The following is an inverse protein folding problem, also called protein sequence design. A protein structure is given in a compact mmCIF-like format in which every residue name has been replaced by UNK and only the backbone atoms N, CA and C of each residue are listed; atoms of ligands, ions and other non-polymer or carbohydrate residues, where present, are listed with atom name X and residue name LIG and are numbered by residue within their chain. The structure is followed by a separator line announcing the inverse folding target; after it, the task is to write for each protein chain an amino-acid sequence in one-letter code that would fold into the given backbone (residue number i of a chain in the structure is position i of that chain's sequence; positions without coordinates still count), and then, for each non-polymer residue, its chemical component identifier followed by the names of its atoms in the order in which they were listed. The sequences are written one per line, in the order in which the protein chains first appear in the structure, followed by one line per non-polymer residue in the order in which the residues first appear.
data_IF_877325714010
#
_entry.id   IF_877325714010
#
_cell.length_a   1.000
_cell.length_b   1.000
_cell.length_c   1.000
_cell.angle_alpha   90.00
_cell.angle_beta   90.00
_cell.angle_gamma   90.00
#
_symmetry.space_group_name_H-M   'P 1'
#
loop_
_entity.id
_entity.type
_entity.pdbx_description
1 polymer ?
#
# COMPACT_ATOMS: atom_id res chain seq x y z
N UNK A 1 -17.16 0.79 -8.49
CA UNK A 1 -15.46 1.77 -8.43
C UNK A 1 -15.21 0.65 -7.32
N UNK A 2 -13.69 0.51 -8.03
CA UNK A 2 -13.05 -0.44 -6.86
C UNK A 2 -11.72 0.27 -6.50
N UNK A 3 -12.02 0.87 -4.91
CA UNK A 3 -10.74 1.66 -4.25
C UNK A 3 -9.54 0.65 -3.61
N UNK A 4 -8.78 1.19 -3.68
CA UNK A 4 -7.19 0.47 -2.74
C UNK A 4 -6.82 1.32 -1.59
N UNK A 5 -7.83 1.34 -0.30
CA UNK A 5 -7.42 2.03 0.68
C UNK A 5 -5.49 1.18 1.11
N UNK A 6 -5.03 2.61 1.35
CA UNK A 6 -3.60 2.34 1.87
C UNK A 6 -3.64 3.48 3.21
N UNK A 7 -3.19 2.36 4.85
CA UNK A 7 -3.18 2.72 5.68
C UNK A 7 -1.89 2.85 6.96
N UNK A 8 -0.94 3.67 7.12
CA UNK A 8 0.63 3.54 7.36
C UNK A 8 1.08 4.70 8.56
N UNK A 9 -0.18 5.54 9.12
CA UNK A 9 0.37 6.29 9.15
C UNK A 9 0.94 6.18 10.88
N UNK A 10 0.67 5.08 11.58
CA UNK A 10 1.17 4.75 13.27
C UNK A 10 1.34 3.67 13.00
N UNK A 11 1.28 2.43 13.55
CA UNK A 11 1.97 1.31 14.00
C UNK A 11 1.12 -0.07 13.30
N UNK A 12 -0.18 0.08 12.28
CA UNK A 12 -0.93 -0.74 11.42
C UNK A 12 -0.17 -0.26 10.46
N UNK A 13 -0.06 -1.46 9.72
CA UNK A 13 -0.08 -1.65 8.16
C UNK A 13 -1.42 -2.00 7.69
N UNK A 14 -2.26 -1.45 7.04
CA UNK A 14 -3.50 -1.91 6.35
C UNK A 14 -3.74 -1.57 5.28
N UNK A 15 -4.44 -2.28 4.15
CA UNK A 15 -4.77 -2.28 3.08
C UNK A 15 -6.34 -2.94 2.62
N UNK A 16 -7.10 -2.32 2.05
CA UNK A 16 -8.70 -2.56 2.40
C UNK A 16 -8.64 -2.43 0.64
N UNK A 17 -10.09 -3.45 -0.03
CA UNK A 17 -10.35 -3.01 -1.28
C UNK A 17 -12.10 -2.84 -1.16
N UNK A 18 -12.36 -1.69 -1.77
CA UNK A 18 -13.49 -0.96 -1.55
C UNK A 18 -14.60 -0.97 -2.72
N UNK A 19 -15.82 -1.33 -2.95
CA UNK A 19 -16.49 -1.27 -4.17
C UNK A 19 -17.50 -0.26 -3.74
N UNK A 20 -17.43 0.92 -4.56
CA UNK A 20 -18.77 2.12 -3.91
C UNK A 20 -19.42 1.82 -5.20
N UNK A 21 -20.40 2.00 -5.09
CA UNK A 21 -21.73 2.13 -6.42
C UNK A 21 -22.83 2.79 -5.96
N UNK A 22 -22.62 4.13 -6.25
CA UNK A 22 -23.84 5.25 -5.68
C UNK A 22 -23.55 5.88 -4.85
N UNK A 23 -24.57 5.72 -3.49
CA UNK A 23 -24.34 5.90 -2.06
C UNK A 23 -23.80 3.95 -1.08
N UNK A 24 -24.06 3.07 -1.66
CA UNK A 24 -23.83 1.85 -1.55
C UNK A 24 -21.89 1.91 -1.63
N UNK A 25 -21.88 1.35 -0.25
CA UNK A 25 -20.25 0.61 0.09
C UNK A 25 -19.88 -0.24 0.29
N UNK A 26 -18.96 -1.44 -0.67
CA UNK A 26 -19.03 -3.01 -0.05
C UNK A 26 -17.25 -2.86 0.13
N UNK A 27 -17.07 -4.03 1.22
CA UNK A 27 -15.66 -3.99 1.33
C UNK A 27 -15.38 -5.64 1.22
N UNK A 28 -14.54 -5.68 0.09
CA UNK A 28 -14.48 -7.21 -0.70
C UNK A 28 -12.99 -7.70 -0.13
N UNK A 29 -12.20 -7.03 0.71
CA UNK A 29 -10.85 -7.20 1.54
C UNK A 29 -10.39 -6.20 2.15
N UNK A 30 -9.97 -6.92 3.90
CA UNK A 30 -9.58 -5.71 4.95
C UNK A 30 -8.75 -6.63 5.39
N UNK A 31 -7.57 -6.06 5.81
CA UNK A 31 -6.23 -7.22 5.86
C UNK A 31 -5.33 -5.90 7.08
N UNK A 32 -5.51 -5.82 7.97
CA UNK A 32 -4.12 -5.26 8.88
C UNK A 32 -3.44 -6.17 9.80
N UNK A 33 -2.37 -5.38 9.65
CA UNK A 33 -0.99 -6.16 10.53
C UNK A 33 -0.75 -4.97 11.75
N UNK A 34 -0.80 -5.35 12.88
CA UNK A 34 -0.18 -4.37 13.98
C UNK A 34 1.13 -4.39 14.65
N UNK A 35 1.62 -3.99 14.64
CA UNK A 35 3.30 -4.20 15.36
C UNK A 35 2.97 -3.97 16.70
N UNK A 36 2.35 -3.77 17.15
CA UNK A 36 1.56 -3.29 18.81
C UNK A 36 2.69 -4.00 19.65
N UNK A 37 2.98 -5.29 20.11
CA UNK A 37 3.70 -6.40 20.26
C UNK A 37 5.02 -6.01 20.04
N UNK A 38 5.67 -4.68 18.71
CA UNK A 38 6.56 -5.24 18.70
C UNK A 38 7.48 -3.78 19.11
N UNK A 39 6.26 -2.67 19.99
CA UNK A 39 6.53 -1.72 20.11
C UNK A 39 6.71 -1.87 21.78
N UNK A 40 5.23 -2.46 22.15
CA UNK A 40 5.33 -2.88 23.62
C UNK A 40 6.76 -3.23 24.17
N UNK A 41 7.70 -3.73 24.13
CA UNK A 41 9.09 -3.51 24.05
C UNK A 41 9.57 -2.03 24.75
N UNK A 42 9.35 -1.18 23.59
CA UNK A 42 9.78 0.26 23.76
C UNK A 42 8.96 1.12 24.75
N UNK A 43 7.75 0.60 25.17
CA UNK A 43 6.72 1.65 26.05
C UNK A 43 5.95 2.28 25.22
N UNK A 44 5.79 2.73 24.19
CA UNK A 44 5.69 3.56 23.02
C UNK A 44 6.00 2.78 21.39
N UNK A 45 5.25 4.15 20.22
CA UNK A 45 5.88 3.75 19.13
C UNK A 45 6.79 4.62 18.69
N UNK A 46 7.86 3.05 18.41
CA UNK A 46 9.12 3.47 17.89
C UNK A 46 9.27 4.18 16.74
N UNK A 47 9.58 5.35 16.06
CA UNK A 47 8.82 5.18 14.30
C UNK A 47 9.60 5.19 13.59
N UNK A 48 11.43 4.60 13.49
CA UNK A 48 12.24 3.76 12.52
C UNK A 48 11.76 2.57 12.60
N UNK A 49 11.41 2.04 13.36
CA UNK A 49 11.28 0.13 13.23
C UNK A 49 9.58 0.38 13.08
N UNK A 50 8.94 1.52 12.84
CA UNK A 50 7.28 1.35 12.26
C UNK A 50 7.43 1.47 11.03
N UNK A 51 8.26 2.48 10.70
CA UNK A 51 8.54 2.95 9.18
C UNK A 51 9.12 1.59 8.51
N UNK A 52 9.84 0.89 8.80
CA UNK A 52 10.57 -0.26 8.13
C UNK A 52 9.43 -2.04 8.51
N UNK A 53 8.90 -2.13 9.66
CA UNK A 53 7.58 -3.40 9.26
C UNK A 53 6.11 -2.84 8.24
N UNK A 54 6.20 -1.23 8.15
CA UNK A 54 5.44 -1.48 6.88
C UNK A 54 6.37 -1.69 5.85
N UNK A 55 7.07 -0.88 5.26
CA UNK A 55 7.99 -1.81 4.39
C UNK A 55 8.17 -3.46 4.02
N UNK A 56 8.14 -3.89 4.77
CA UNK A 56 8.40 -5.16 4.56
C UNK A 56 7.08 -5.84 4.72
N UNK A 57 5.76 -5.33 5.21
CA UNK A 57 4.40 -5.63 5.14
C UNK A 57 3.48 -5.63 3.83
N UNK A 58 3.61 -4.34 3.28
CA UNK A 58 2.63 -3.89 2.13
C UNK A 58 2.75 -4.64 1.16
N UNK A 59 3.67 -5.39 0.83
CA UNK A 59 3.63 -6.43 -0.43
C UNK A 59 2.75 -7.18 -0.30
N UNK A 60 3.20 -8.25 0.64
CA UNK A 60 2.90 -9.47 1.36
C UNK A 60 1.17 -9.25 1.52
N UNK A 61 1.11 -8.04 2.28
CA UNK A 61 -0.71 -7.34 2.54
C UNK A 61 -1.52 -7.27 1.18
N UNK A 62 -0.87 -6.70 0.26
CA UNK A 62 -1.64 -6.67 -0.93
C UNK A 62 -1.74 -7.57 -1.54
N UNK A 63 -1.26 -8.50 -1.97
CA UNK A 63 -0.78 -9.86 -2.01
C UNK A 63 -2.19 -11.26 -1.61
N UNK A 64 -2.65 -10.64 -0.46
CA UNK A 64 -3.82 -11.18 0.42
C UNK A 64 -4.84 -10.52 0.36
N UNK A 65 -4.82 -9.04 0.19
CA UNK A 65 -6.09 -8.40 -0.02
C UNK A 65 -6.48 -8.76 -1.83
N UNK A 66 -5.52 -8.61 -2.82
CA UNK A 66 -6.15 -8.91 -4.17
C UNK A 66 -6.16 -10.55 -4.55
N UNK A 67 -6.15 -11.61 -3.43
CA UNK A 67 -6.60 -12.86 -3.25
C UNK A 67 -7.87 -13.07 -3.21
N UNK A 68 -7.91 -12.30 -1.79
CA UNK A 68 -9.41 -12.56 -0.93
C UNK A 68 -10.43 -11.54 -1.54
N UNK A 69 -10.05 -10.90 -2.22
CA UNK A 69 -10.89 -9.68 -3.22
C UNK A 69 -11.45 -10.75 -4.61
N UNK A 70 -10.89 -11.46 -5.39
CA UNK A 70 -10.81 -12.19 -6.43
C UNK A 70 -10.10 -11.30 -7.67
N UNK A 71 -9.48 -10.60 -7.46
CA UNK A 71 -8.97 -9.32 -8.21
C UNK A 71 -7.70 -9.71 -8.50
N UNK A 72 -6.52 -10.94 -8.25
CA UNK A 72 -5.52 -11.25 -8.67
C UNK A 72 -5.75 -12.28 -9.86
N UNK A 73 -4.91 -11.86 -10.98
CA UNK A 73 -4.54 -12.51 -11.78
C UNK A 73 -3.34 -12.83 -12.51
N UNK A 74 -2.48 -13.72 -12.53
CA UNK A 74 -1.22 -14.17 -12.95
C UNK A 74 -1.05 -14.40 -14.29
N UNK A 75 -0.27 -13.29 -14.81
CA UNK A 75 0.03 -12.79 -16.33
C UNK A 75 1.44 -12.46 -16.11
N UNK A 76 1.77 -12.90 -17.34
CA UNK A 76 3.04 -13.28 -17.07
C UNK A 76 4.36 -11.67 -18.02
N UNK A 77 2.99 -10.40 -17.99
CA UNK A 77 3.80 -9.85 -19.37
C UNK A 77 3.45 -8.11 -18.51
N UNK A 78 3.19 -8.04 -17.43
CA UNK A 78 3.13 -6.90 -16.82
C UNK A 78 4.99 -5.83 -16.84
N UNK A 79 5.12 -5.69 -18.16
CA UNK A 79 6.65 -5.16 -18.38
C UNK A 79 7.10 -4.11 -17.72
N UNK A 80 8.10 -4.05 -17.09
CA UNK A 80 8.39 -2.88 -16.37
C UNK A 80 9.76 -2.43 -17.09
N UNK A 81 9.55 -0.90 -17.57
CA UNK A 81 10.63 0.02 -18.51
C UNK A 81 11.95 -0.27 -17.30
N UNK A 82 13.26 -0.05 -18.23
CA UNK A 82 14.29 0.16 -17.58
C UNK A 82 14.11 1.92 -17.16
N UNK A 83 12.99 2.22 -17.85
CA UNK A 83 12.90 4.01 -17.32
C UNK A 83 12.03 4.34 -16.35
N UNK A 84 11.00 3.25 -16.35
CA UNK A 84 10.30 3.28 -14.95
C UNK A 84 11.06 2.60 -13.66
N UNK A 85 11.62 1.22 -14.21
CA UNK A 85 12.22 1.27 -12.86
C UNK A 85 13.62 1.59 -12.24
N UNK A 86 13.72 2.94 -13.05
CA UNK A 86 14.78 3.83 -12.73
C UNK A 86 14.05 4.76 -11.74
N UNK A 87 12.96 5.24 -12.18
CA UNK A 87 11.86 6.16 -11.90
C UNK A 87 11.25 5.39 -10.25
N UNK A 88 10.88 4.42 -9.85
CA UNK A 88 10.49 3.93 -8.96
C UNK A 88 11.84 3.32 -7.58
N UNK A 89 13.13 3.03 -8.38
CA UNK A 89 14.74 3.21 -7.46
C UNK A 89 14.92 4.38 -6.92
N UNK A 90 14.79 5.66 -7.23
CA UNK A 90 14.08 7.14 -7.07
C UNK A 90 13.53 7.32 -6.29
N UNK A 91 12.40 6.77 -6.48
CA UNK A 91 10.98 7.00 -5.49
C UNK A 91 10.94 6.19 -4.10
N UNK A 92 11.82 4.80 -4.02
CA UNK A 92 11.44 4.36 -2.68
C UNK A 92 13.29 3.92 -2.70
N UNK A 93 13.85 4.90 -2.58
CA UNK A 93 14.81 4.73 -2.21
C UNK A 93 15.09 5.06 -0.81
N UNK A 94 14.84 5.46 -0.04
CA UNK A 94 14.66 5.08 1.65
C UNK A 94 13.81 4.01 1.80
N UNK A 95 13.39 3.19 1.33
CA UNK A 95 12.64 1.74 1.65
C UNK A 95 13.22 0.44 0.27
N UNK A 96 14.49 0.21 0.44
CA UNK A 96 15.31 -0.88 -0.32
C UNK A 96 14.23 -2.57 -0.52
N UNK A 97 14.11 -2.90 0.99
CA UNK A 97 13.70 -3.90 0.74
C UNK A 97 11.74 -3.69 0.52
N UNK A 98 11.28 -2.73 0.17
CA UNK A 98 9.80 -2.63 -0.04
C UNK A 98 10.41 -2.80 -1.91
N UNK A 99 11.21 -2.15 -2.64
CA UNK A 99 11.59 -1.58 -3.64
C UNK A 99 12.01 -3.11 -4.32
N UNK A 100 12.76 -3.85 -3.42
CA UNK A 100 13.28 -5.48 -4.19
C UNK A 100 11.95 -5.95 -3.82
N UNK A 101 11.08 -6.30 -2.87
CA UNK A 101 9.39 -7.09 -3.63
C UNK A 101 9.02 -6.37 -3.82
N UNK A 102 8.69 -5.41 -4.39
CA UNK A 102 7.97 -4.74 -5.30
C UNK A 102 8.39 -5.18 -6.75
N UNK A 103 9.57 -5.27 -6.91
CA UNK A 103 10.24 -5.37 -8.34
C UNK A 103 9.87 -6.80 -8.53
N UNK A 104 9.90 -7.18 -7.67
CA UNK A 104 9.54 -9.02 -7.45
C UNK A 104 8.24 -9.71 -7.88
N UNK A 105 7.43 -8.96 -7.06
CA UNK A 105 6.04 -9.49 -6.97
C UNK A 105 4.99 -8.29 -8.30
N UNK A 106 5.87 -6.99 -8.50
CA UNK A 106 4.46 -6.19 -9.01
C UNK A 106 4.20 -6.80 -10.63
N UNK A 107 5.62 -7.30 -11.54
CA UNK A 107 5.59 -7.69 -12.79
C UNK A 107 4.70 -8.93 -12.94
N UNK A 108 4.78 -9.88 -12.08
CA UNK A 108 4.40 -11.19 -12.16
C UNK A 108 2.69 -11.62 -12.12
N UNK A 109 1.96 -10.11 -12.03
CA UNK A 109 0.70 -10.06 -11.76
C UNK A 109 0.36 -8.94 -13.07
N UNK A 110 -0.96 -9.04 -13.33
CA UNK A 110 -1.70 -8.29 -14.44
C UNK A 110 -2.34 -6.66 -13.54
N UNK A 111 -2.29 -5.89 -13.94
CA UNK A 111 -2.95 -5.01 -13.56
C UNK A 111 -4.62 -5.59 -12.95
N UNK A 112 -4.75 -5.29 -11.72
CA UNK A 112 -5.74 -5.93 -10.85
C UNK A 112 -6.73 -4.52 -11.56
N UNK A 113 -8.24 -4.91 -11.39
CA UNK A 113 -9.43 -4.18 -11.99
C UNK A 113 -9.79 -3.28 -10.37
N UNK A 114 -8.30 -2.08 -10.63
CA UNK A 114 -9.00 -0.96 -9.40
C UNK A 114 -8.83 0.42 -10.27
N UNK A 115 -9.73 1.10 -10.02
CA UNK A 115 -10.05 2.21 -10.04
C UNK A 115 -9.23 3.48 -9.75
N UNK A 116 -8.98 3.87 -8.05
CA UNK A 116 -8.83 4.04 -7.58
C UNK A 116 -8.05 3.89 -6.63
N UNK A 117 -6.50 4.62 -6.23
CA UNK A 117 -5.98 4.29 -4.78
C UNK A 117 -6.15 5.61 -3.61
N UNK A 118 -6.35 5.16 -2.92
CA UNK A 118 -6.77 6.02 -1.66
C UNK A 118 -5.80 5.92 -0.36
N UNK A 119 -5.28 6.53 -0.21
CA UNK A 119 -3.50 6.35 0.94
C UNK A 119 -3.68 7.56 2.32
N UNK A 120 -3.58 7.26 2.86
CA UNK A 120 -3.72 8.51 4.09
C UNK A 120 -2.36 9.20 3.84
N UNK A 121 -2.62 10.56 3.64
CA UNK A 121 -1.25 11.67 3.88
C UNK A 121 -1.25 12.05 5.28
N UNK A 122 -2.08 11.74 6.53
CA UNK A 122 -1.87 12.51 7.76
C UNK A 122 -3.47 12.71 8.35
N UNK A 123 -3.14 12.95 9.31
CA UNK A 123 -2.33 13.16 10.50
C UNK A 123 -1.38 11.93 10.96
N UNK A 124 -0.22 11.76 11.14
CA UNK A 124 0.63 10.55 11.59
C UNK A 124 2.09 10.61 11.96
N UNK A 125 2.90 9.57 12.31
CA UNK A 125 4.24 9.65 12.18
C UNK A 125 5.04 10.13 10.92
N UNK A 126 5.15 11.12 10.28
CA UNK A 126 6.00 11.43 9.31
C UNK A 126 6.90 10.52 8.60
N UNK A 127 7.84 9.36 8.95
CA UNK A 127 8.59 8.70 8.79
C UNK A 127 7.14 7.25 7.69
N UNK A 128 6.28 6.77 8.65
CA UNK A 128 5.26 5.60 8.46
C UNK A 128 4.39 6.28 6.88
N UNK A 129 3.78 7.63 7.11
CA UNK A 129 3.23 8.14 5.81
C UNK A 129 4.12 7.60 5.10
N UNK A 130 4.99 8.13 4.79
CA UNK A 130 6.21 8.53 3.19
C UNK A 130 6.08 6.47 3.17
N UNK A 131 5.94 6.01 3.84
CA UNK A 131 6.11 4.39 3.08
C UNK A 131 4.93 4.38 2.28
N UNK A 132 3.81 4.09 2.66
CA UNK A 132 2.28 4.18 2.30
C UNK A 132 2.28 4.84 0.96
N UNK A 133 2.57 6.62 1.11
CA UNK A 133 2.24 7.44 -0.02
C UNK A 133 3.17 6.89 -1.18
N UNK A 134 4.63 6.96 -0.88
CA UNK A 134 5.61 6.35 -1.92
C UNK A 134 5.22 5.02 -2.43
N UNK A 135 4.93 3.56 -1.65
CA UNK A 135 3.66 2.80 -2.55
C UNK A 135 2.70 3.42 -3.27
N UNK A 136 1.80 3.68 -2.84
CA UNK A 136 0.58 3.92 -3.78
C UNK A 136 1.57 4.98 -4.92
N UNK A 137 2.30 5.92 -5.11
CA UNK A 137 2.52 6.40 -6.18
C UNK A 137 3.64 5.47 -6.85
N UNK A 138 4.16 4.41 -6.51
CA UNK A 138 4.72 3.34 -7.11
C UNK A 138 3.79 2.52 -7.70
N UNK A 139 2.82 2.19 -7.70
CA UNK A 139 1.55 1.00 -7.90
C UNK A 139 0.99 2.30 -8.97
N UNK A 140 0.79 3.75 -8.74
CA UNK A 140 -0.14 4.20 -9.86
C UNK A 140 0.79 4.68 -11.16
N UNK A 141 2.49 3.84 -10.70
CA UNK A 141 2.94 4.55 -11.83
C UNK A 141 2.87 3.18 -13.10
N UNK A 142 3.17 2.40 -12.46
CA UNK A 142 3.22 0.89 -12.90
C UNK A 142 1.40 0.19 -13.14
N UNK A 143 0.46 0.75 -12.72
CA UNK A 143 -0.83 0.32 -13.45
C UNK A 143 -1.48 1.30 -13.71
N UNK A 144 -0.89 3.03 -13.87
CA UNK A 144 -1.75 4.01 -14.60
C UNK A 144 -3.10 4.15 -13.83
N UNK A 145 -3.05 4.25 -12.47
CA UNK A 145 -4.00 4.19 -11.93
C UNK A 145 -4.06 5.66 -10.58
N UNK A 146 -5.26 6.53 -10.61
CA UNK A 146 -4.59 7.79 -9.86
C UNK A 146 -4.86 7.64 -8.18
N UNK A 147 -4.06 8.20 -7.70
CA UNK A 147 -3.78 8.41 -6.23
C UNK A 147 -4.52 9.87 -5.67
N UNK A 148 -5.97 9.30 -4.48
CA UNK A 148 -6.27 10.35 -4.11
C UNK A 148 -5.35 10.49 -2.33
N UNK A 149 -5.30 11.58 -1.75
CA UNK A 149 -4.66 11.70 -0.35
C UNK A 149 -6.13 11.69 0.29
N UNK A 150 -5.87 10.72 2.08
CA UNK A 150 -7.41 10.69 2.38
C UNK A 150 -6.76 11.49 4.11
N UNK A 151 -7.30 12.29 4.28
CA UNK A 151 -7.10 12.67 6.03
C UNK A 151 -7.51 12.02 6.81
N UNK A 152 -6.52 10.78 7.56
CA UNK A 152 -6.42 9.68 8.68
C UNK A 152 -7.33 9.76 9.45
N UNK A 153 -8.05 11.25 10.26
CA UNK A 153 -9.15 11.54 11.04
C UNK A 153 -10.48 11.68 10.14
N UNK A 154 -10.75 11.95 9.19
CA UNK A 154 -11.77 12.03 8.17
C UNK A 154 -11.81 10.46 7.97
N UNK A 155 -11.06 9.83 7.74
CA UNK A 155 -10.78 7.91 7.54
C UNK A 155 -11.73 7.29 8.64
N UNK A 156 -11.53 8.15 9.94
CA UNK A 156 -12.40 7.16 11.06
C UNK A 156 -14.17 7.47 11.52
N UNK A 157 -14.09 8.81 10.58
CA UNK A 157 -15.86 9.10 10.79
C UNK A 157 -17.02 8.62 9.70
#
# INVERSE_FOLDING_TARGET
MIILGIETSCDETALALIEAEGNSVGVLSDITHSQAALHAKYGGVFPNLAKREHSKNLIPLLKTALVESNLISNSSNCLISKQTEKGLAKMLNREPELLAEFLKFIPTIAPPSIDLIAVTEGPGLEPALWVGINFARALSTVWNIPVAPVNHMEGHI
#
